data_IF_810161947084
#
_entry.id   IF_810161947084
#
_cell.length_a   1.000
_cell.length_b   1.000
_cell.length_c   1.000
_cell.angle_alpha   90.00
_cell.angle_beta   90.00
_cell.angle_gamma   90.00
#
_symmetry.space_group_name_H-M   'P 1'
#
loop_
_entity.id
_entity.type
_entity.pdbx_description
1 polymer ?
#
# COMPACT_ATOMS: atom_id res chain seq x y z
N UNK A 1 -32.41 4.50 -75.51
CA UNK A 1 -33.02 5.80 -75.24
C UNK A 1 -33.19 5.01 -73.65
N UNK A 2 -32.18 5.32 -73.14
CA UNK A 2 -31.75 5.26 -71.72
C UNK A 2 -32.89 5.51 -70.84
N UNK A 3 -33.70 4.68 -70.01
CA UNK A 3 -34.53 5.51 -69.26
C UNK A 3 -34.37 5.37 -67.75
N UNK A 4 -34.02 6.91 -67.31
CA UNK A 4 -33.95 7.31 -66.43
C UNK A 4 -34.86 7.26 -65.14
N UNK A 5 -35.10 5.76 -64.60
CA UNK A 5 -35.89 5.35 -63.32
C UNK A 5 -35.83 6.77 -62.13
N UNK A 6 -36.79 7.31 -61.70
CA UNK A 6 -36.98 8.61 -61.55
C UNK A 6 -37.66 7.87 -60.09
N UNK A 7 -37.29 8.31 -58.71
CA UNK A 7 -38.54 8.20 -57.88
C UNK A 7 -38.82 6.51 -57.33
N UNK A 8 -39.89 6.48 -57.83
CA UNK A 8 -40.40 4.84 -57.39
C UNK A 8 -39.65 3.20 -58.33
N UNK A 9 -39.01 3.93 -59.17
CA UNK A 9 -38.60 2.94 -60.27
C UNK A 9 -36.63 2.76 -60.02
N UNK A 10 -36.28 3.86 -59.08
CA UNK A 10 -34.77 4.30 -58.72
C UNK A 10 -34.03 2.74 -58.71
N UNK A 11 -33.00 2.21 -59.03
CA UNK A 11 -32.21 1.44 -58.84
C UNK A 11 -31.13 1.98 -57.98
N UNK A 12 -30.85 0.82 -56.59
CA UNK A 12 -29.71 1.27 -56.00
C UNK A 12 -28.73 -0.09 -55.69
N UNK A 13 -27.24 0.35 -55.68
CA UNK A 13 -26.63 -1.16 -55.99
C UNK A 13 -26.44 -1.58 -54.73
N UNK A 14 -26.57 -3.41 -54.29
CA UNK A 14 -26.50 -3.76 -52.85
C UNK A 14 -24.51 -3.51 -52.40
N UNK A 15 -24.90 -3.31 -51.49
CA UNK A 15 -23.44 -3.58 -50.89
C UNK A 15 -22.79 -4.96 -50.84
N UNK A 16 -23.45 -5.99 -50.75
CA UNK A 16 -22.98 -6.93 -50.75
C UNK A 16 -22.51 -7.71 -52.24
N UNK A 17 -23.80 -7.93 -53.16
CA UNK A 17 -23.24 -8.23 -54.23
C UNK A 17 -22.72 -7.56 -55.24
N UNK A 18 -22.91 -6.51 -54.72
CA UNK A 18 -22.48 -5.26 -56.40
C UNK A 18 -23.85 -4.76 -57.40
N UNK A 19 -24.90 -6.00 -57.21
CA UNK A 19 -26.01 -6.18 -58.28
C UNK A 19 -26.93 -4.86 -58.23
N UNK A 20 -27.51 -4.10 -59.28
CA UNK A 20 -28.48 -3.34 -58.96
C UNK A 20 -29.97 -3.95 -59.02
N UNK A 21 -30.09 -3.51 -58.07
CA UNK A 21 -32.23 -3.82 -57.18
C UNK A 21 -32.68 -2.41 -57.11
N UNK A 22 -34.29 -2.67 -57.54
CA UNK A 22 -35.37 -1.30 -57.18
C UNK A 22 -34.85 -1.00 -55.89
N UNK A 23 -35.32 0.10 -55.67
CA UNK A 23 -34.40 1.04 -54.04
C UNK A 23 -35.43 0.45 -52.85
N UNK A 24 -36.65 -0.37 -53.68
CA UNK A 24 -37.67 0.10 -52.63
C UNK A 24 -37.38 -1.60 -51.77
N UNK A 25 -36.46 -2.00 -52.48
CA UNK A 25 -36.67 -3.77 -52.11
C UNK A 25 -35.44 -3.73 -51.42
N UNK A 26 -34.40 -2.41 -51.24
CA UNK A 26 -33.47 -2.40 -50.21
C UNK A 26 -33.66 -2.02 -48.63
N UNK A 27 -32.78 -3.28 -47.74
CA UNK A 27 -32.84 -3.25 -46.63
C UNK A 27 -31.30 -2.17 -46.27
N UNK A 28 -31.76 -1.59 -44.88
CA UNK A 28 -30.44 -1.52 -44.25
C UNK A 28 -30.47 -2.99 -43.19
N UNK A 29 -29.03 -3.00 -43.33
CA UNK A 29 -28.28 -4.06 -42.25
C UNK A 29 -27.74 -3.20 -40.93
N UNK A 30 -27.63 -4.40 -39.57
CA UNK A 30 -27.21 -3.83 -38.71
C UNK A 30 -25.40 -3.04 -38.99
N UNK A 31 -24.76 -3.27 -39.64
CA UNK A 31 -23.98 -2.99 -40.06
C UNK A 31 -23.74 -1.49 -40.65
N UNK A 32 -24.58 -1.31 -40.90
CA UNK A 32 -25.19 0.39 -41.92
C UNK A 32 -25.02 0.34 -42.90
N UNK A 33 -25.23 -1.11 -43.77
CA UNK A 33 -24.82 -1.16 -45.44
C UNK A 33 -26.44 -1.31 -45.75
N UNK A 34 -26.30 -1.05 -47.49
CA UNK A 34 -27.85 -1.09 -48.09
C UNK A 34 -27.50 -2.59 -48.93
N UNK A 35 -28.68 -3.48 -48.58
CA UNK A 35 -28.58 -4.79 -49.06
C UNK A 35 -29.94 -4.87 -49.65
N UNK A 36 -29.68 -5.83 -50.71
CA UNK A 36 -31.66 -5.81 -51.30
C UNK A 36 -31.93 -7.08 -50.35
N UNK A 37 -33.28 -7.39 -50.18
CA UNK A 37 -33.73 -7.71 -48.71
C UNK A 37 -33.76 -9.62 -48.96
N UNK A 38 -33.48 -9.75 -50.33
CA UNK A 38 -32.81 -11.53 -50.44
C UNK A 38 -31.52 -11.54 -49.89
N UNK A 39 -30.59 -10.44 -49.79
CA UNK A 39 -29.16 -10.66 -49.13
C UNK A 39 -28.97 -10.25 -47.73
N UNK A 40 -30.12 -9.58 -46.82
CA UNK A 40 -30.30 -9.01 -45.63
C UNK A 40 -30.01 -10.36 -44.51
N UNK A 41 -28.89 -10.26 -43.76
CA UNK A 41 -28.64 -10.67 -42.69
C UNK A 41 -29.07 -10.21 -41.24
N UNK A 42 -29.49 -10.79 -40.46
CA UNK A 42 -30.18 -10.41 -39.50
C UNK A 42 -29.01 -10.13 -38.45
N UNK A 43 -28.92 -9.16 -37.11
CA UNK A 43 -27.94 -9.00 -36.62
C UNK A 43 -27.57 -10.14 -35.64
N UNK A 44 -26.30 -10.83 -35.22
CA UNK A 44 -26.68 -12.45 -34.54
C UNK A 44 -26.81 -12.13 -32.88
N UNK A 45 -27.50 -12.92 -32.38
CA UNK A 45 -27.56 -12.27 -31.28
C UNK A 45 -26.82 -12.40 -29.99
N UNK A 46 -25.32 -12.86 -30.51
CA UNK A 46 -24.61 -12.89 -29.66
C UNK A 46 -23.55 -11.58 -29.58
N UNK A 47 -24.23 -10.28 -30.52
CA UNK A 47 -23.19 -9.03 -30.47
C UNK A 47 -24.19 -8.06 -29.86
N UNK A 48 -25.70 -8.37 -29.56
CA UNK A 48 -26.16 -7.39 -28.03
C UNK A 48 -26.23 -8.55 -27.09
N UNK A 49 -25.35 -7.89 -26.07
CA UNK A 49 -25.97 -8.24 -24.44
C UNK A 49 -26.89 -8.17 -24.30
N UNK A 50 -27.43 -9.50 -23.53
CA UNK A 50 -29.12 -9.39 -23.40
C UNK A 50 -29.12 -8.69 -22.13
N UNK A 51 -30.29 -7.89 -22.19
CA UNK A 51 -30.48 -6.84 -20.91
C UNK A 51 -30.41 -7.76 -19.96
N UNK A 52 -29.56 -7.66 -19.46
CA UNK A 52 -29.81 -7.85 -17.64
C UNK A 52 -30.56 -7.16 -17.09
N UNK A 53 -31.57 -8.06 -16.69
CA UNK A 53 -32.55 -6.83 -15.78
C UNK A 53 -31.78 -6.53 -14.65
N UNK A 54 -32.57 -5.25 -14.34
CA UNK A 54 -31.46 -4.29 -13.25
C UNK A 54 -31.55 -5.88 -12.17
N UNK A 55 -30.50 -5.67 -11.29
CA UNK A 55 -30.52 -6.47 -10.05
C UNK A 55 -30.97 -4.98 -8.87
N UNK A 56 -31.68 -5.22 -8.67
CA UNK A 56 -31.95 -4.16 -7.02
C UNK A 56 -31.04 -4.33 -5.94
N UNK A 57 -30.14 -5.31 -5.79
CA UNK A 57 -29.09 -5.33 -4.93
C UNK A 57 -27.56 -4.89 -5.04
N UNK A 58 -27.73 -4.89 -7.00
CA UNK A 58 -26.18 -5.00 -7.64
C UNK A 58 -26.42 -3.43 -8.32
N UNK A 59 -25.06 -2.87 -7.61
CA UNK A 59 -24.99 -1.55 -8.33
C UNK A 59 -24.51 -1.04 -9.91
N UNK A 60 -25.39 -0.84 -11.09
CA UNK A 60 -24.82 -0.87 -11.71
C UNK A 60 -22.98 -0.60 -12.55
N UNK A 61 -22.54 -0.10 -11.50
CA UNK A 61 -21.00 0.54 -11.77
C UNK A 61 -20.23 0.03 -10.67
N UNK A 62 -20.29 -0.90 -10.31
CA UNK A 62 -20.04 -1.54 -8.88
C UNK A 62 -18.43 -1.51 -8.96
N UNK A 63 -17.24 -0.65 -8.39
CA UNK A 63 -16.25 -0.77 -8.17
C UNK A 63 -16.10 -1.58 -6.72
N UNK A 64 -15.34 -2.62 -6.28
CA UNK A 64 -15.37 -3.20 -5.02
C UNK A 64 -14.40 -1.87 -4.13
N UNK A 65 -14.84 -2.00 -2.84
CA UNK A 65 -13.88 -1.42 -2.07
C UNK A 65 -12.43 -1.53 -2.54
N UNK A 66 -11.84 -0.79 -2.52
CA UNK A 66 -10.41 -0.42 -3.21
C UNK A 66 -9.53 -0.87 -1.67
N UNK A 67 -9.36 -2.20 -1.52
CA UNK A 67 -8.41 -1.99 0.10
C UNK A 67 -7.59 -1.69 -0.12
N UNK A 68 -6.87 -0.17 -0.56
CA UNK A 68 -5.80 0.75 0.07
C UNK A 68 -4.79 -0.59 1.22
N UNK A 69 -3.58 -1.10 0.94
CA UNK A 69 -2.93 -1.04 1.79
C UNK A 69 -2.14 0.40 2.52
N UNK A 70 -1.99 0.52 3.40
CA UNK A 70 -1.22 1.71 3.64
C UNK A 70 -0.06 1.86 2.96
N UNK A 71 -0.04 3.09 2.16
CA UNK A 71 1.11 3.12 1.50
C UNK A 71 2.44 3.09 2.34
N UNK A 72 3.54 1.94 2.09
CA UNK A 72 4.66 2.15 1.91
C UNK A 72 5.35 2.61 0.86
N UNK A 73 6.36 3.16 1.89
CA UNK A 73 7.81 4.29 0.91
C UNK A 73 8.81 2.74 1.27
N UNK A 74 9.02 2.85 0.01
CA UNK A 74 10.05 2.12 -0.70
C UNK A 74 11.25 3.27 -0.06
N UNK A 75 12.51 2.30 1.25
CA UNK A 75 13.36 3.33 0.92
C UNK A 75 14.66 2.99 -0.09
N UNK A 76 15.72 4.25 -0.28
CA UNK A 76 16.80 3.94 -1.00
C UNK A 76 17.39 2.50 -1.10
N UNK A 77 18.32 2.35 -1.53
CA UNK A 77 19.49 1.00 -1.15
C UNK A 77 20.13 1.19 -0.12
N UNK A 78 20.18 0.39 1.02
CA UNK A 78 21.12 0.65 2.15
C UNK A 78 20.96 1.92 2.73
N UNK A 79 19.60 2.46 3.58
CA UNK A 79 18.77 3.29 4.01
C UNK A 79 19.47 3.52 5.01
N UNK A 80 19.86 2.33 5.89
CA UNK A 80 19.99 2.56 7.25
C UNK A 80 21.79 2.62 7.87
N UNK A 81 22.12 3.81 8.16
CA UNK A 81 23.35 4.07 9.41
C UNK A 81 23.66 3.99 10.64
N UNK A 82 24.47 3.42 11.05
CA UNK A 82 24.39 3.05 12.54
C UNK A 82 26.23 4.02 12.86
N UNK A 83 26.50 4.11 13.69
CA UNK A 83 27.53 4.69 14.51
C UNK A 83 27.83 3.75 15.84
N UNK A 84 29.31 3.35 15.65
CA UNK A 84 29.60 2.78 16.86
C UNK A 84 29.84 2.81 17.66
N UNK A 85 29.17 2.28 18.96
CA UNK A 85 28.72 3.23 20.04
C UNK A 85 27.80 4.44 20.69
N UNK A 86 26.95 4.56 20.03
CA UNK A 86 25.53 4.81 19.60
C UNK A 86 24.32 4.49 19.67
N UNK A 87 23.68 5.09 20.44
CA UNK A 87 22.32 4.25 20.68
C UNK A 87 20.89 5.12 20.04
N UNK A 88 21.75 5.42 18.28
CA UNK A 88 21.09 6.01 17.16
C UNK A 88 21.31 5.21 15.80
N UNK A 89 19.90 5.36 15.08
CA UNK A 89 20.02 5.13 13.53
C UNK A 89 19.76 6.00 12.85
N UNK A 90 20.72 6.27 11.83
CA UNK A 90 20.23 7.32 11.20
C UNK A 90 19.27 6.57 9.38
N UNK A 91 18.32 6.79 8.72
CA UNK A 91 17.47 6.42 7.70
C UNK A 91 17.53 7.10 6.92
N UNK A 92 18.00 7.37 5.75
CA UNK A 92 17.97 8.25 4.34
C UNK A 92 16.37 7.87 4.08
N UNK A 93 15.32 9.08 4.21
CA UNK A 93 13.95 9.08 3.79
C UNK A 93 14.28 10.32 2.67
N UNK A 94 13.75 10.09 1.32
CA UNK A 94 13.67 11.08 0.69
C UNK A 94 12.64 11.88 0.21
N UNK A 95 11.29 11.23 1.15
CA UNK A 95 9.89 12.21 1.74
C UNK A 95 10.39 12.91 2.92
N UNK A 96 9.66 13.96 2.48
CA UNK A 96 9.51 14.66 4.07
C UNK A 96 8.42 15.04 4.73
N UNK A 97 7.41 14.29 5.49
CA UNK A 97 6.61 13.72 5.76
C UNK A 97 6.79 12.93 6.71
N UNK A 98 7.62 13.17 7.32
CA UNK A 98 7.71 12.14 9.01
C UNK A 98 8.56 13.68 9.92
N UNK A 99 7.41 13.65 11.00
CA UNK A 99 7.79 14.70 11.64
C UNK A 99 8.22 14.32 13.43
N UNK A 100 9.48 14.68 14.00
CA UNK A 100 9.92 14.19 15.15
C UNK A 100 9.36 14.06 16.27
N UNK A 101 9.19 13.25 16.90
CA UNK A 101 8.06 13.19 18.18
C UNK A 101 6.80 12.63 17.69
N UNK A 102 6.19 12.82 16.73
CA UNK A 102 4.74 12.54 16.69
C UNK A 102 4.41 11.63 15.63
N UNK A 103 5.47 11.19 14.80
CA UNK A 103 5.20 10.00 13.72
C UNK A 103 5.76 8.91 14.14
N UNK A 104 4.99 7.69 14.12
CA UNK A 104 5.68 6.57 14.35
C UNK A 104 5.99 5.37 13.06
N UNK A 105 6.42 4.81 12.83
CA UNK A 105 6.89 4.04 11.70
C UNK A 105 7.34 2.24 12.03
N UNK A 106 6.88 1.35 10.80
CA UNK A 106 7.21 0.57 11.40
C UNK A 106 8.41 -0.04 9.57
N UNK A 107 9.52 -0.67 10.21
CA UNK A 107 10.33 -0.88 9.03
C UNK A 107 10.21 -2.75 8.27
N UNK A 108 10.06 -2.69 6.96
CA UNK A 108 9.56 -4.55 7.02
C UNK A 108 11.24 -4.20 5.92
N UNK A 109 11.23 -5.57 5.59
CA UNK A 109 11.99 -6.54 5.16
C UNK A 109 13.57 -5.79 4.78
N UNK A 110 14.38 -5.43 6.19
CA UNK A 110 15.55 -4.68 6.87
C UNK A 110 16.67 -5.95 6.08
N UNK A 111 17.11 -5.64 5.68
CA UNK A 111 18.43 -6.56 5.76
C UNK A 111 19.43 -6.17 5.72
N UNK A 112 21.21 -7.03 5.85
CA UNK A 112 22.20 -6.53 6.13
C UNK A 112 22.53 -6.23 4.55
N UNK A 113 23.74 -5.61 4.27
CA UNK A 113 24.25 -5.98 2.68
C UNK A 113 25.15 -6.82 3.04
N UNK A 114 25.76 -7.47 3.93
CA UNK A 114 26.48 -9.16 3.67
C UNK A 114 25.39 -10.34 4.23
N UNK A 115 25.29 -11.26 3.26
CA UNK A 115 24.52 -12.42 3.96
C UNK A 115 23.07 -12.55 4.07
N UNK A 116 22.19 -11.05 3.51
CA UNK A 116 20.72 -10.95 4.04
C UNK A 116 20.75 -11.07 5.25
N UNK A 117 21.43 -10.73 6.40
CA UNK A 117 20.84 -11.06 8.13
C UNK A 117 20.75 -9.61 8.03
N UNK A 118 19.73 -9.53 9.26
CA UNK A 118 18.48 -8.43 9.55
C UNK A 118 20.02 -7.44 10.18
N UNK A 119 19.96 -6.11 10.01
CA UNK A 119 20.51 -5.15 11.01
C UNK A 119 20.07 -5.14 12.88
N UNK A 120 21.58 -5.49 12.95
CA UNK A 120 21.28 -5.49 14.76
C UNK A 120 21.99 -4.46 14.83
N UNK A 121 21.32 -4.24 15.93
CA UNK A 121 21.93 -2.84 17.32
C UNK A 121 21.84 -3.45 18.40
N UNK A 122 23.56 -3.83 18.53
CA UNK A 122 23.66 -3.76 20.25
C UNK A 122 24.36 -5.43 20.02
N UNK A 123 25.37 -6.19 21.07
CA UNK A 123 25.67 -7.40 21.43
C UNK A 123 24.67 -8.16 21.70
N UNK A 124 23.23 -8.02 21.74
CA UNK A 124 21.82 -8.66 22.22
C UNK A 124 21.33 -7.78 21.19
N UNK A 125 21.08 -6.96 20.27
CA UNK A 125 20.39 -5.75 19.74
C UNK A 125 19.38 -6.26 18.84
N UNK A 126 18.09 -5.60 19.15
CA UNK A 126 17.19 -5.43 17.79
C UNK A 126 17.32 -5.34 16.47
N UNK A 127 16.69 -6.40 15.92
CA UNK A 127 16.72 -6.09 14.75
C UNK A 127 15.86 -4.45 14.66
N UNK A 128 16.05 -4.14 13.12
CA UNK A 128 15.66 -2.67 13.25
C UNK A 128 14.03 -3.00 12.65
N UNK A 129 13.51 -4.66 12.32
CA UNK A 129 12.19 -5.16 12.22
C UNK A 129 11.51 -5.77 13.62
N UNK A 130 10.77 -4.96 14.30
CA UNK A 130 10.61 -5.53 15.36
C UNK A 130 9.31 -5.92 15.33
N UNK A 131 9.05 -7.38 15.63
CA UNK A 131 8.22 -8.88 15.64
C UNK A 131 8.45 -9.62 17.00
N UNK A 132 7.27 -9.84 17.34
CA UNK A 132 7.37 -11.08 17.85
C UNK A 132 5.85 -11.63 18.02
N UNK A 133 5.80 -12.40 19.25
CA UNK A 133 4.51 -13.10 19.41
C UNK A 133 4.04 -13.13 20.71
N UNK A 134 2.44 -13.13 20.89
CA UNK A 134 2.12 -13.03 22.29
C UNK A 134 2.24 -14.94 22.97
N UNK A 135 2.77 -14.33 23.87
CA UNK A 135 2.98 -15.57 25.08
C UNK A 135 2.09 -16.20 25.66
N UNK A 136 0.81 -15.22 25.79
CA UNK A 136 -0.74 -15.24 26.82
C UNK A 136 -1.64 -14.80 25.78
N UNK A 137 -2.78 -15.31 26.05
CA UNK A 137 -3.84 -14.60 25.42
C UNK A 137 -4.36 -13.78 25.87
N UNK A 138 -4.27 -12.24 24.64
CA UNK A 138 -5.10 -11.03 25.65
C UNK A 138 -6.21 -11.10 25.11
N UNK A 139 -6.57 -10.10 26.09
CA UNK A 139 -8.46 -9.93 26.63
C UNK A 139 -8.73 -8.55 25.97
N UNK A 140 -9.64 -7.96 25.67
CA UNK A 140 -10.04 -6.10 25.02
C UNK A 140 -9.90 -5.64 25.97
N UNK A 141 -9.36 -6.18 27.82
CA UNK A 141 -9.34 -4.97 28.76
C UNK A 141 -8.08 -5.08 29.80
N UNK A 142 -7.14 -6.19 28.73
CA UNK A 142 -5.80 -6.06 29.79
C UNK A 142 -4.72 -4.76 29.36
N UNK A 143 -4.82 -4.35 30.76
CA UNK A 143 -3.28 -3.40 30.23
C UNK A 143 -1.93 -3.71 30.67
N UNK A 144 -2.07 -5.22 30.80
CA UNK A 144 -0.64 -5.58 30.19
C UNK A 144 -0.57 -6.40 29.34
N UNK A 145 0.60 -6.64 28.28
CA UNK A 145 0.64 -7.60 27.30
C UNK A 145 1.94 -8.22 27.12
N UNK A 146 1.69 -9.30 27.21
CA UNK A 146 3.05 -10.43 27.42
C UNK A 146 3.14 -11.45 26.52
N UNK A 147 4.60 -11.27 25.79
CA UNK A 147 4.95 -10.98 24.53
C UNK A 147 6.04 -12.73 25.00
N UNK A 148 6.69 -12.92 23.96
CA UNK A 148 7.76 -14.41 23.89
C UNK A 148 9.19 -13.59 23.90
N UNK A 149 9.05 -12.68 23.16
CA UNK A 149 10.38 -11.29 23.00
C UNK A 149 9.91 -10.17 23.32
N UNK A 150 10.39 -9.17 24.20
CA UNK A 150 9.70 -7.59 24.43
C UNK A 150 11.09 -7.29 24.63
N UNK A 151 12.39 -7.81 24.91
CA UNK A 151 13.70 -6.95 25.60
C UNK A 151 13.59 -6.09 24.11
N UNK A 152 14.10 -6.59 22.87
CA UNK A 152 14.27 -5.67 21.45
C UNK A 152 13.20 -4.12 21.13
N UNK A 153 11.81 -4.41 21.94
CA UNK A 153 11.01 -3.00 21.96
C UNK A 153 11.44 -1.96 22.21
N UNK A 154 10.98 -0.40 22.11
CA UNK A 154 11.32 0.42 22.94
C UNK A 154 10.67 0.19 24.34
N UNK A 155 10.97 1.11 25.06
CA UNK A 155 10.27 1.44 26.72
C UNK A 155 9.11 1.76 26.60
N UNK A 156 8.80 2.62 25.46
CA UNK A 156 7.40 3.08 25.43
C UNK A 156 7.25 3.25 23.80
N UNK A 157 5.99 3.13 23.66
CA UNK A 157 5.47 3.31 22.01
C UNK A 157 4.29 2.70 21.74
N UNK A 158 3.85 2.20 20.69
CA UNK A 158 2.93 1.66 19.49
C UNK A 158 3.02 0.47 19.13
N UNK A 159 2.53 -0.59 19.39
CA UNK A 159 2.50 -2.27 18.94
C UNK A 159 1.32 -2.47 18.61
N UNK A 160 1.41 -3.20 17.29
CA UNK A 160 0.53 -3.71 16.57
C UNK A 160 -0.13 -5.25 16.58
N UNK A 161 -1.23 -6.14 17.17
CA UNK A 161 -1.28 -7.49 16.93
C UNK A 161 -2.14 -7.83 15.57
N UNK A 162 -1.89 -8.76 14.66
CA UNK A 162 -2.51 -9.36 13.85
C UNK A 162 -3.69 -9.87 14.19
N UNK A 163 -5.15 -9.61 13.70
CA UNK A 163 -6.15 -10.49 13.83
C UNK A 163 -6.85 -10.66 12.91
N UNK A 164 -7.04 -11.94 12.19
CA UNK A 164 -8.04 -12.15 11.04
C UNK A 164 -8.82 -12.15 11.16
N UNK A 165 -10.37 -11.47 10.35
CA UNK A 165 -11.11 -11.95 11.30
C UNK A 165 -11.75 -13.19 10.35
N UNK A 166 -12.02 -14.50 11.17
CA UNK A 166 -12.33 -15.82 11.03
C UNK A 166 -13.76 -16.02 9.52
N UNK A 167 -14.37 -15.04 9.94
CA UNK A 167 -15.73 -14.71 8.98
C UNK A 167 -15.79 -14.32 7.18
N UNK A 168 -15.04 -13.58 7.39
CA UNK A 168 -14.59 -12.58 6.46
C UNK A 168 -13.03 -12.19 5.68
N UNK A 169 -11.95 -13.21 6.26
CA UNK A 169 -10.48 -13.28 5.93
C UNK A 169 -10.00 -12.15 6.16
N UNK A 170 -10.78 -10.84 6.50
CA UNK A 170 -9.77 -9.77 6.71
C UNK A 170 -9.28 -9.38 7.79
N UNK A 171 -8.28 -8.48 7.63
CA UNK A 171 -7.76 -8.40 8.74
C UNK A 171 -8.48 -7.40 9.91
N UNK A 172 -8.36 -7.58 10.82
CA UNK A 172 -8.79 -6.67 11.61
C UNK A 172 -7.61 -6.05 12.84
N UNK A 173 -6.42 -5.56 12.68
CA UNK A 173 -5.85 -5.39 13.37
C UNK A 173 -5.57 -4.40 14.53
N UNK A 174 -5.63 -4.59 15.68
CA UNK A 174 -5.69 -4.00 16.94
C UNK A 174 -4.05 -2.86 17.33
N UNK A 175 -4.24 -1.75 17.44
CA UNK A 175 -3.17 -1.49 17.47
C UNK A 175 -3.22 -0.46 19.15
N UNK A 176 -2.15 -0.87 19.67
CA UNK A 176 -1.98 -0.66 21.51
C UNK A 176 -1.07 0.07 22.02
N UNK A 177 -1.14 0.91 22.28
CA UNK A 177 -0.34 1.82 23.01
C UNK A 177 -0.30 1.46 24.34
N UNK A 178 1.83 1.71 24.30
CA UNK A 178 1.93 0.90 25.85
C UNK A 178 3.09 1.97 26.72
N UNK A 179 3.17 2.39 27.48
CA UNK A 179 3.52 3.78 28.25
C UNK A 179 5.35 3.00 29.48
N UNK A 180 5.20 1.63 29.22
CA UNK A 180 6.23 0.96 30.22
C UNK A 180 6.58 -0.53 29.34
N UNK A 181 8.07 -1.17 29.45
CA UNK A 181 7.81 -2.06 28.84
C UNK A 181 8.86 -2.68 30.18
N UNK A 182 8.69 -4.32 30.85
CA UNK A 182 9.74 -4.53 31.78
C UNK A 182 10.20 -6.26 30.78
N UNK A 183 11.04 -6.43 30.64
CA UNK A 183 11.40 -7.66 30.05
C UNK A 183 10.56 -8.05 28.54
N UNK A 184 9.71 -9.10 28.53
CA UNK A 184 8.74 -9.37 27.52
C UNK A 184 7.78 -8.63 27.78
N UNK A 185 6.96 -7.95 29.24
CA UNK A 185 5.73 -7.38 28.84
C UNK A 185 5.82 -6.17 29.07
N UNK A 186 4.83 -5.49 28.22
CA UNK A 186 4.45 -4.74 28.06
C UNK A 186 3.64 -3.87 28.64
N UNK A 187 2.98 -2.51 29.21
CA UNK A 187 2.36 -2.57 31.11
C UNK A 187 1.93 -0.81 30.52
N UNK A 188 1.23 -0.42 31.10
CA UNK A 188 -0.01 0.75 30.79
C UNK A 188 -0.58 0.82 29.49
N UNK A 189 -0.91 -0.52 29.07
CA UNK A 189 -1.52 -0.74 27.48
C UNK A 189 -3.17 -0.18 27.62
N UNK A 190 -2.73 1.33 26.39
CA UNK A 190 -4.16 1.35 25.79
C UNK A 190 -4.85 0.96 24.33
N UNK A 191 -5.82 0.02 25.07
CA UNK A 191 -6.50 -0.83 23.56
C UNK A 191 -7.10 0.17 22.80
N UNK A 192 -6.87 -0.52 21.49
CA UNK A 192 -7.53 -0.04 20.32
C UNK A 192 -7.16 1.01 20.37
N UNK A 193 -5.99 2.19 20.08
CA UNK A 193 -5.75 3.15 19.30
C UNK A 193 -5.58 3.64 18.38
N UNK A 194 -4.72 4.44 17.67
CA UNK A 194 -4.32 4.65 16.43
C UNK A 194 -2.61 5.02 16.77
N UNK A 195 -2.13 4.52 15.31
CA UNK A 195 -0.65 5.60 15.50
C UNK A 195 -0.31 6.35 14.52
N UNK A 196 0.11 7.99 14.62
CA UNK A 196 0.00 8.47 14.28
C UNK A 196 1.16 8.43 12.70
N UNK A 197 1.01 8.24 10.99
CA UNK A 197 1.91 8.20 10.59
C UNK A 197 1.92 9.71 9.72
N UNK A 198 3.33 10.12 9.27
CA UNK A 198 3.04 11.41 8.39
C UNK A 198 2.14 12.14 8.55
N UNK A 199 2.22 12.37 9.72
CA UNK A 199 1.29 13.72 10.44
C UNK A 199 -0.62 13.74 10.39
N UNK A 200 -0.98 12.21 9.80
CA UNK A 200 -2.62 11.62 9.41
C UNK A 200 -2.64 10.59 10.64
N UNK A 201 -3.70 10.57 11.49
CA UNK A 201 -3.68 10.10 12.42
C UNK A 201 -4.50 9.47 11.99
N UNK A 202 -4.55 7.86 11.99
CA UNK A 202 -5.47 6.85 11.43
C UNK A 202 -6.60 6.59 12.11
N UNK A 203 -7.92 6.20 11.92
CA UNK A 203 -9.11 5.89 12.96
C UNK A 203 -8.69 4.78 14.38
N UNK A 204 -8.80 5.13 15.12
CA UNK A 204 -8.80 4.44 16.26
C UNK A 204 -9.38 2.85 15.88
N UNK A 205 -8.65 1.79 16.06
CA UNK A 205 -8.82 0.40 15.78
C UNK A 205 -9.49 -0.10 17.26
N UNK A 206 -10.16 -1.54 17.01
CA UNK A 206 -11.16 -2.26 17.99
C UNK A 206 -10.12 -3.01 18.86
N UNK A 207 -10.72 -2.76 20.02
CA UNK A 207 -9.81 -3.88 21.06
C UNK A 207 -10.81 -4.55 21.01
N UNK A 208 -9.76 -5.97 20.94
CA UNK A 208 -10.30 -7.50 20.69
C UNK A 208 -9.60 -8.49 21.43
N UNK A 209 -9.73 -9.50 21.69
CA UNK A 209 -9.12 -10.99 22.12
C UNK A 209 -8.13 -11.37 21.31
N UNK A 210 -6.99 -11.51 21.55
CA UNK A 210 -5.79 -11.99 20.49
C UNK A 210 -5.52 -13.52 21.25
N UNK A 211 -5.28 -14.32 20.54
CA UNK A 211 -4.90 -15.94 20.60
C UNK A 211 -3.76 -15.95 21.18
N UNK A 212 -3.39 -16.78 21.35
CA UNK A 212 -1.98 -16.98 21.97
C UNK A 212 -0.70 -17.24 20.51
N UNK A 213 -0.03 -16.92 20.36
CA UNK A 213 1.21 -17.21 19.34
C UNK A 213 0.82 -16.30 18.24
N UNK A 214 -0.35 -15.23 18.70
CA UNK A 214 -0.83 -13.97 17.47
C UNK A 214 0.52 -13.12 17.46
N UNK A 215 0.75 -12.47 16.08
CA UNK A 215 1.79 -11.91 15.61
C UNK A 215 1.59 -10.10 16.36
N UNK A 216 3.03 -10.17 17.03
CA UNK A 216 2.80 -8.59 17.53
C UNK A 216 4.45 -7.79 16.53
N UNK A 217 3.96 -6.84 16.07
CA UNK A 217 4.75 -6.10 15.75
C UNK A 217 5.10 -4.19 15.95
N UNK A 218 6.10 -3.76 16.20
CA UNK A 218 6.21 -2.63 16.95
C UNK A 218 6.85 -1.76 15.67
N UNK A 219 6.96 -0.63 16.84
CA UNK A 219 7.29 0.56 15.57
C UNK A 219 8.49 1.56 16.64
N UNK A 220 9.11 2.62 15.87
CA UNK A 220 10.00 3.43 16.36
C UNK A 220 9.29 4.88 15.61
N UNK A 221 9.43 5.90 16.96
CA UNK A 221 9.08 7.49 16.75
C UNK A 221 10.39 7.91 16.35
N UNK A 222 10.08 8.47 15.30
CA UNK A 222 11.54 9.23 14.79
C UNK A 222 11.91 10.29 16.16
N UNK A 223 13.39 10.51 16.14
CA UNK A 223 13.92 11.36 17.44
C UNK A 223 14.28 12.63 16.86
N UNK A 224 14.92 12.71 15.42
CA UNK A 224 15.41 13.90 14.85
C UNK A 224 14.95 13.84 13.59
N UNK A 225 14.86 15.10 12.80
CA UNK A 225 14.94 14.93 11.15
C UNK A 225 15.43 15.88 10.54
N UNK A 226 16.47 15.60 9.98
CA UNK A 226 17.61 16.54 9.15
C UNK A 226 17.29 16.85 7.77
N UNK A 227 16.99 17.84 7.32
CA UNK A 227 17.13 17.80 5.68
C UNK A 227 18.45 18.52 5.37
N UNK A 228 18.66 17.37 4.41
CA UNK A 228 20.15 17.74 3.50
C UNK A 228 19.35 17.94 2.42
N UNK A 229 20.33 18.70 1.68
CA UNK A 229 19.94 19.14 0.25
C UNK A 229 21.07 19.14 -0.32
N UNK A 230 21.08 18.29 -1.24
CA UNK A 230 22.47 18.06 -2.45
C UNK A 230 21.48 18.94 -3.88
N UNK A 231 22.56 19.95 -3.58
CA UNK A 231 22.80 20.74 -5.12
C UNK A 231 22.98 20.31 -6.07
N UNK A 232 22.26 20.03 -6.95
CA UNK A 232 23.24 19.64 -8.54
C UNK A 232 24.31 20.35 -8.98
N UNK A 233 24.63 19.80 -10.03
CA UNK A 233 25.86 20.33 -10.93
C UNK A 233 25.26 21.70 -11.51
N UNK A 234 26.19 23.03 -11.66
CA UNK A 234 25.51 23.97 -12.51
C UNK A 234 25.49 23.23 -13.81
N UNK A 235 24.56 24.11 -14.72
CA UNK A 235 24.29 23.46 -15.93
C UNK A 235 24.67 24.56 -16.85
N UNK A 236 25.17 23.79 -18.15
CA UNK A 236 26.29 25.38 -19.07
C UNK A 236 25.89 26.59 -19.45
N UNK A 237 24.09 26.78 -18.70
CA UNK A 237 23.32 27.68 -18.86
C UNK A 237 23.52 28.87 -18.13
N UNK A 238 24.01 28.07 -16.50
CA UNK A 238 24.07 28.92 -15.29
C UNK A 238 22.82 28.73 -14.46
N UNK A 239 22.32 27.63 -14.94
CA UNK A 239 20.85 26.88 -14.48
C UNK A 239 21.73 26.41 -13.19
N UNK A 240 21.45 26.27 -12.02
CA UNK A 240 21.65 25.04 -11.23
C UNK A 240 20.53 23.72 -11.43
N UNK A 241 20.86 22.52 -11.85
CA UNK A 241 20.22 21.49 -11.86
C UNK A 241 19.98 21.60 -10.13
N UNK A 242 18.13 20.31 -10.67
CA UNK A 242 17.27 20.56 -9.40
C UNK A 242 17.96 19.71 -8.21
N UNK A 243 17.55 20.38 -7.49
CA UNK A 243 17.79 20.29 -6.14
C UNK A 243 17.08 18.56 -5.77
N UNK A 244 18.16 17.68 -5.31
CA UNK A 244 17.22 16.70 -4.64
C UNK A 244 17.50 16.73 -3.36
N UNK A 245 16.18 16.96 -2.24
CA UNK A 245 16.51 16.89 -1.57
C UNK A 245 16.11 15.07 -0.37
N UNK A 246 17.32 14.79 0.41
CA UNK A 246 17.15 14.43 1.22
C UNK A 246 17.10 13.99 2.63
N UNK A 247 16.06 13.47 3.24
CA UNK A 247 16.40 13.51 4.81
C UNK A 247 17.01 12.58 5.54
N UNK A 248 17.39 12.97 6.39
CA UNK A 248 17.84 11.71 7.63
C UNK A 248 17.48 11.93 8.49
N UNK A 249 16.57 10.47 8.82
CA UNK A 249 15.43 10.41 10.05
C UNK A 249 16.59 9.73 11.06
N UNK A 250 16.23 9.93 12.37
CA UNK A 250 16.90 9.91 13.27
C UNK A 250 16.27 8.59 14.15
N UNK A 251 16.27 7.75 14.83
CA UNK A 251 15.48 7.14 15.65
C UNK A 251 16.42 6.58 16.39
N UNK A 252 15.61 6.14 17.92
CA UNK A 252 16.95 5.90 18.74
C UNK A 252 16.95 4.33 18.84
N UNK A 253 17.69 4.04 19.07
CA UNK A 253 17.81 2.18 19.30
C UNK A 253 17.60 2.06 21.08
N UNK A 254 17.38 0.67 21.65
CA UNK A 254 17.44 0.08 22.77
C UNK A 254 19.05 -0.42 23.45
N UNK A 255 19.83 -0.04 22.50
CA UNK A 255 21.28 -0.10 23.27
C UNK A 255 22.20 0.25 22.01
N UNK A 256 23.46 0.56 22.41
CA UNK A 256 24.48 1.43 21.31
C UNK A 256 24.84 0.52 20.25
N UNK A 257 24.90 0.71 19.23
CA UNK A 257 25.66 -0.31 18.01
C UNK A 257 26.67 -0.63 18.21
N UNK A 258 27.02 -2.09 17.86
CA UNK A 258 28.12 -2.43 18.19
C UNK A 258 29.36 -1.89 17.35
N UNK A 259 28.93 -1.71 15.67
CA UNK A 259 29.78 -0.91 14.79
C UNK A 259 29.12 -0.01 14.16
N UNK A 260 30.01 1.37 13.08
CA UNK A 260 29.60 1.90 12.33
C UNK A 260 29.17 1.21 10.64
N UNK A 261 27.58 0.79 10.46
CA UNK A 261 27.11 0.01 9.75
C UNK A 261 26.87 0.51 8.52
N UNK A 262 26.62 0.38 7.44
CA UNK A 262 25.38 0.84 6.32
C UNK A 262 24.83 -0.21 5.90
N UNK A 263 23.47 -0.31 5.99
CA UNK A 263 22.74 -1.86 5.43
C UNK A 263 21.19 -1.34 5.25
N UNK A 264 20.36 -2.43 5.62
CA UNK A 264 18.54 -2.46 4.83
C UNK A 264 18.61 -3.24 3.10
N UNK A 265 19.41 -3.13 2.51
CA UNK A 265 19.02 -3.53 1.28
C UNK A 265 18.11 -3.26 0.63
N UNK A 266 17.97 -3.61 -0.71
CA UNK A 266 17.18 -2.57 -1.62
C UNK A 266 15.56 -2.84 -1.74
N UNK A 267 15.16 -3.68 -0.89
CA UNK A 267 13.53 -3.66 -0.72
C UNK A 267 13.18 -3.57 0.36
N UNK A 268 13.83 -2.51 1.60
CA UNK A 268 13.33 -2.36 2.38
C UNK A 268 12.11 -0.94 2.55
N UNK A 269 11.24 -1.18 3.14
CA UNK A 269 10.22 -0.15 3.30
C UNK A 269 9.84 0.12 4.55
N UNK A 270 9.61 1.63 4.34
CA UNK A 270 8.78 2.23 5.99
C UNK A 270 7.43 2.84 5.66
N UNK A 271 6.78 2.06 6.65
CA UNK A 271 5.05 2.74 6.41
C UNK A 271 4.47 2.69 8.14
N UNK A 272 3.14 2.90 7.97
CA UNK A 272 2.53 2.76 9.29
C UNK A 272 2.95 2.20 9.77
N UNK A 273 2.21 1.83 11.11
CA UNK A 273 2.05 0.44 11.93
C UNK A 273 0.53 -0.54 11.62
N UNK A 274 -0.57 0.19 11.35
CA UNK A 274 -1.39 -0.26 11.15
C UNK A 274 -1.81 -0.32 9.23
N UNK A 275 -2.16 -1.70 8.62
CA UNK A 275 -2.49 -2.23 7.97
C UNK A 275 -4.15 -1.47 7.06
#
# INVERSE_FOLDING_TARGET
>A
MARFSKGRNALMISYRSGAAFPYREMVQEWTGAWVHNSEFEPKQPQLEPKPVGADPQGLQHAFPARIEFPVQDILPNNPFTTTAANASVSVSYPANQINEGTTFVRFQDVKSPVGGVPIVTGAAGPALELSTTLDTAATATDGTIIVQTGTHFPTSGFIMIEKVNALTGKYENEVIQYTGRTFDNFTGCTRGTSAPFRGITPPATTAGTHPIGANVFGCYAATAVATTVVVGPTLPNGTQATEQQFNSITFSLISNAPSTETGGGFQCTIGPLND
#
